data_IF_549358872999
#
_entry.id   IF_549358872999
#
_cell.length_a   1.000
_cell.length_b   1.000
_cell.length_c   1.000
_cell.angle_alpha   90.00
_cell.angle_beta   90.00
_cell.angle_gamma   90.00
#
_symmetry.space_group_name_H-M   'P 1'
#
loop_
_entity.id
_entity.type
_entity.pdbx_description
1 polymer ?
#
# COMPACT_ATOMS: atom_id res chain seq x y z
N UNK A 1 24.55 58.40 24.94
CA UNK A 1 24.71 57.05 24.82
C UNK A 1 24.54 55.90 24.86
N UNK A 2 24.17 55.82 26.45
CA UNK A 2 23.97 54.47 26.46
C UNK A 2 22.63 54.56 26.61
N UNK A 3 22.05 55.55 26.66
CA UNK A 3 20.05 55.26 26.38
C UNK A 3 20.19 54.60 24.92
N UNK A 4 20.61 54.83 23.93
CA UNK A 4 20.92 54.57 22.60
C UNK A 4 21.02 52.87 22.37
N UNK A 5 22.23 53.01 23.33
CA UNK A 5 22.48 51.05 23.21
C UNK A 5 21.53 50.43 24.24
N UNK A 6 20.48 50.68 25.10
CA UNK A 6 19.81 50.05 25.83
C UNK A 6 18.84 50.14 25.04
N UNK A 7 18.68 50.99 24.30
CA UNK A 7 16.76 50.75 23.61
C UNK A 7 17.35 49.50 21.84
N UNK A 8 18.60 49.49 21.80
CA UNK A 8 18.83 48.52 20.80
C UNK A 8 19.10 47.37 21.27
N UNK A 9 19.50 47.01 22.30
CA UNK A 9 19.60 45.91 23.14
C UNK A 9 18.08 45.19 23.69
N UNK A 10 17.10 45.93 23.76
CA UNK A 10 15.27 45.56 23.94
C UNK A 10 15.11 45.32 23.03
N UNK A 11 15.57 46.06 21.59
CA UNK A 11 14.86 45.71 20.46
C UNK A 11 15.13 44.31 19.44
N UNK A 12 16.81 44.34 20.10
CA UNK A 12 17.27 42.87 19.69
C UNK A 12 16.67 41.52 20.29
N UNK A 13 16.63 41.80 21.79
CA UNK A 13 15.94 40.60 22.71
C UNK A 13 14.29 40.41 22.37
N UNK A 14 13.66 41.76 21.60
CA UNK A 14 12.18 41.44 21.50
C UNK A 14 12.52 40.42 19.92
N UNK A 15 13.23 41.15 19.19
CA UNK A 15 13.58 40.36 17.50
C UNK A 15 14.19 38.71 17.84
N UNK A 16 15.06 38.85 18.82
CA UNK A 16 15.17 37.30 19.31
C UNK A 16 14.50 36.15 19.69
N UNK A 17 13.56 36.95 20.71
CA UNK A 17 12.16 36.33 21.25
C UNK A 17 11.11 36.11 20.04
N UNK A 18 10.96 37.02 19.11
CA UNK A 18 9.76 37.02 18.14
C UNK A 18 10.65 35.78 17.36
N UNK A 19 11.87 35.96 16.89
CA UNK A 19 12.50 34.45 15.74
C UNK A 19 12.46 32.90 16.79
N UNK A 20 12.38 32.62 17.69
CA UNK A 20 12.49 31.58 19.06
C UNK A 20 11.34 31.10 18.69
N UNK A 21 10.38 31.93 18.60
CA UNK A 21 8.42 31.69 18.65
C UNK A 21 8.39 31.24 17.28
N UNK A 22 9.23 31.66 16.02
CA UNK A 22 8.68 31.65 14.82
C UNK A 22 9.28 29.71 14.58
N UNK A 23 10.22 30.22 14.75
CA UNK A 23 11.54 28.52 14.72
C UNK A 23 10.32 27.25 15.28
N UNK A 24 10.29 27.45 16.64
CA UNK A 24 9.41 26.90 17.48
C UNK A 24 7.88 26.57 16.43
N UNK A 25 7.01 27.44 16.20
CA UNK A 25 6.07 27.20 15.42
C UNK A 25 6.17 26.45 14.15
N UNK A 26 7.07 26.55 13.49
CA UNK A 26 7.62 25.68 12.37
C UNK A 26 8.38 24.54 12.42
N UNK A 27 8.86 24.26 13.31
CA UNK A 27 9.44 22.81 14.00
C UNK A 27 8.23 21.84 14.31
N UNK A 28 6.95 22.62 14.66
CA UNK A 28 5.81 22.26 15.20
C UNK A 28 5.21 21.74 14.06
N UNK A 29 4.93 22.87 12.61
CA UNK A 29 4.21 22.90 11.79
C UNK A 29 5.02 21.48 10.47
N UNK A 30 6.44 21.37 10.65
CA UNK A 30 7.03 20.21 10.31
C UNK A 30 6.97 19.01 10.57
N UNK A 31 7.11 19.00 12.22
CA UNK A 31 6.67 17.67 12.95
C UNK A 31 5.41 17.24 12.70
N UNK A 32 4.07 17.80 12.89
CA UNK A 32 2.57 17.37 12.88
C UNK A 32 2.82 16.91 10.41
N UNK A 33 3.71 17.39 9.67
CA UNK A 33 3.76 16.98 8.70
C UNK A 33 4.03 15.63 8.36
N UNK A 34 5.48 15.95 8.97
CA UNK A 34 6.25 14.58 9.01
C UNK A 34 5.58 12.92 9.55
N UNK A 35 4.80 13.62 10.72
CA UNK A 35 3.89 12.40 11.31
C UNK A 35 2.62 12.14 10.11
N UNK A 36 2.11 12.60 9.49
CA UNK A 36 1.43 12.42 8.28
C UNK A 36 1.77 11.45 7.17
N UNK A 37 3.50 12.19 6.98
CA UNK A 37 4.30 11.67 5.65
C UNK A 37 4.98 10.50 5.86
N UNK A 38 5.28 10.35 7.37
CA UNK A 38 6.54 9.60 7.28
C UNK A 38 6.23 7.97 8.21
N UNK A 39 5.64 7.15 7.23
CA UNK A 39 5.90 5.97 7.83
C UNK A 39 7.03 5.81 6.89
N UNK A 40 8.50 6.02 7.06
CA UNK A 40 9.40 6.11 6.23
C UNK A 40 10.51 6.64 7.15
N UNK A 41 11.25 5.04 7.31
CA UNK A 41 12.06 4.86 7.95
C UNK A 41 13.08 3.23 8.06
N UNK A 42 11.92 2.46 8.58
CA UNK A 42 12.37 0.78 8.83
C UNK A 42 11.45 -0.37 8.49
N UNK A 43 9.96 -0.12 8.16
CA UNK A 43 9.27 -1.41 8.15
C UNK A 43 9.01 -1.95 6.54
N UNK A 44 10.04 -1.83 5.33
CA UNK A 44 10.17 -3.25 4.67
C UNK A 44 10.58 -4.00 5.60
N UNK A 45 9.51 -4.54 6.28
CA UNK A 45 10.22 -5.77 7.03
C UNK A 45 9.47 -6.42 5.41
N UNK A 46 9.95 -7.22 4.45
CA UNK A 46 10.14 -8.16 3.89
C UNK A 46 9.62 -9.66 4.28
N UNK A 47 8.44 -9.32 5.52
CA UNK A 47 7.80 -10.57 6.04
C UNK A 47 6.99 -11.11 5.20
N UNK A 48 6.39 -11.65 5.03
CA UNK A 48 5.99 -12.63 4.04
C UNK A 48 6.46 -13.55 3.15
N UNK A 49 5.84 -14.22 2.14
CA UNK A 49 6.16 -14.82 0.87
C UNK A 49 6.86 -13.77 0.10
N UNK A 50 7.99 -14.44 -0.42
CA UNK A 50 8.76 -13.55 -1.03
C UNK A 50 8.16 -12.98 -2.40
N UNK A 51 9.04 -12.13 -3.32
CA UNK A 51 8.39 -12.36 -4.70
C UNK A 51 9.40 -12.96 -5.21
N UNK A 52 8.89 -13.93 -6.32
CA UNK A 52 9.38 -15.14 -7.18
C UNK A 52 9.04 -16.16 -6.30
N UNK A 53 8.85 -16.87 -5.14
CA UNK A 53 8.30 -17.87 -4.26
C UNK A 53 6.96 -17.73 -4.33
N UNK A 54 6.34 -19.27 -4.99
CA UNK A 54 4.76 -19.36 -4.59
C UNK A 54 4.16 -18.83 -3.01
N UNK A 55 2.93 -18.34 -3.66
CA UNK A 55 1.64 -18.08 -2.60
C UNK A 55 1.69 -19.12 -1.95
N UNK A 56 1.47 -18.65 -0.66
CA UNK A 56 0.72 -19.58 0.19
C UNK A 56 -0.25 -20.51 -0.41
N UNK A 57 -1.01 -20.89 -0.44
CA UNK A 57 -2.52 -21.60 -1.09
C UNK A 57 -3.84 -21.46 0.07
N UNK A 58 -4.58 -21.23 -0.48
CA UNK A 58 -6.23 -21.30 0.63
C UNK A 58 -6.88 -20.92 -0.35
N UNK A 59 -8.10 -21.59 0.31
CA UNK A 59 -9.55 -22.02 -0.29
C UNK A 59 -10.12 -21.58 0.97
N UNK A 60 -10.91 -20.27 0.74
CA UNK A 60 -11.55 -19.18 1.62
C UNK A 60 -13.48 -19.23 1.28
N UNK A 61 -14.32 -19.04 2.34
CA UNK A 61 -15.51 -18.61 1.79
C UNK A 61 -15.69 -16.67 1.68
N UNK A 62 -15.83 -16.48 0.39
CA UNK A 62 -16.77 -15.58 0.13
C UNK A 62 -17.77 -14.95 0.90
N UNK A 63 -17.76 -13.55 1.27
CA UNK A 63 -18.53 -13.29 1.99
C UNK A 63 -19.76 -12.60 0.73
N UNK A 64 -19.59 -12.88 -0.46
CA UNK A 64 -20.81 -12.89 -1.48
C UNK A 64 -21.18 -13.84 -1.75
N UNK A 65 -20.24 -15.13 -0.79
CA UNK A 65 -21.12 -16.59 -1.31
C UNK A 65 -19.83 -17.08 -2.69
N UNK A 66 -19.89 -18.37 -2.40
CA UNK A 66 -18.90 -18.95 -3.14
C UNK A 66 -17.60 -19.36 -2.59
N UNK A 67 -16.62 -19.72 -3.03
CA UNK A 67 -15.32 -19.90 -2.39
C UNK A 67 -14.39 -19.34 -3.30
N UNK A 68 -12.80 -18.52 -2.63
CA UNK A 68 -11.93 -18.63 -3.92
C UNK A 68 -10.47 -19.15 -3.49
N UNK A 69 -9.68 -19.72 -4.39
CA UNK A 69 -8.85 -20.32 -4.25
C UNK A 69 -7.57 -18.99 -4.23
N UNK A 70 -6.90 -18.96 -3.22
CA UNK A 70 -5.76 -17.55 -3.43
C UNK A 70 -4.38 -18.47 -3.40
N UNK A 71 -3.19 -18.06 -4.23
CA UNK A 71 -1.99 -18.97 -4.44
C UNK A 71 -2.09 -20.25 -5.11
N UNK A 72 -3.25 -20.78 -5.35
CA UNK A 72 -3.35 -21.91 -6.37
C UNK A 72 -2.88 -21.36 -7.82
N UNK A 73 -2.14 -22.01 -8.90
CA UNK A 73 -2.67 -22.02 -9.70
C UNK A 73 -3.84 -21.75 -10.60
N UNK A 74 -4.04 -20.46 -11.67
CA UNK A 74 -5.39 -19.96 -12.06
C UNK A 74 -5.16 -20.01 -13.53
N UNK A 75 -6.12 -19.44 -14.20
CA UNK A 75 -6.58 -19.26 -15.34
C UNK A 75 -6.15 -17.32 -15.98
N UNK A 76 -5.84 -16.83 -14.92
CA UNK A 76 -5.30 -15.32 -14.80
C UNK A 76 -4.42 -15.08 -13.64
N UNK A 77 -4.02 -13.63 -13.49
CA UNK A 77 -3.51 -13.06 -12.13
C UNK A 77 -4.40 -12.71 -11.23
N UNK A 78 -3.72 -12.89 -10.14
CA UNK A 78 -4.79 -12.43 -9.14
C UNK A 78 -4.40 -11.43 -8.23
N UNK A 79 -5.27 -10.14 -8.03
CA UNK A 79 -4.21 -8.70 -7.32
C UNK A 79 -5.67 -9.28 -6.22
N UNK A 80 -4.35 -9.58 -5.06
CA UNK A 80 -4.83 -9.34 -3.93
C UNK A 80 -4.69 -8.23 -3.27
N UNK A 81 -5.92 -7.43 -2.90
CA UNK A 81 -5.94 -6.29 -1.80
C UNK A 81 -6.89 -6.52 -0.37
N UNK A 82 -5.60 -5.94 0.22
CA UNK A 82 -5.96 -6.05 1.79
C UNK A 82 -6.28 -4.70 2.39
N UNK A 83 -7.54 -4.84 2.53
CA UNK A 83 -8.19 -3.16 3.14
C UNK A 83 -8.85 -3.41 4.46
N UNK A 84 -9.79 -2.14 5.27
CA UNK A 84 -10.35 -2.33 5.87
C UNK A 84 -11.83 -1.14 5.98
N UNK A 85 -12.49 -1.49 6.67
CA UNK A 85 -13.82 -0.84 6.83
C UNK A 85 -13.42 1.15 7.26
N UNK A 86 -12.31 0.53 8.36
CA UNK A 86 -11.97 2.04 9.32
C UNK A 86 -10.70 2.61 8.34
N UNK A 87 -10.30 1.99 7.18
CA UNK A 87 -9.22 2.63 6.43
C UNK A 87 -9.73 3.53 5.13
N UNK A 88 -9.33 4.93 5.64
CA UNK A 88 -10.07 6.13 4.61
C UNK A 88 -9.12 6.05 3.37
N UNK A 89 -7.89 5.71 3.30
CA UNK A 89 -7.19 5.54 2.36
C UNK A 89 -7.47 4.28 1.34
N UNK A 90 -8.33 3.11 2.18
CA UNK A 90 -9.09 2.24 1.12
C UNK A 90 -9.57 2.23 0.46
N UNK A 91 -10.89 3.33 0.41
CA UNK A 91 -11.67 3.55 -0.15
C UNK A 91 -11.76 4.18 -1.30
N UNK A 92 -10.67 5.15 -1.20
CA UNK A 92 -10.40 6.26 -2.60
C UNK A 92 -9.47 5.53 -3.22
N UNK A 93 -8.96 3.86 -2.91
CA UNK A 93 -8.39 3.17 -4.08
C UNK A 93 -9.23 2.66 -4.71
N UNK A 94 -10.45 2.21 -4.03
CA UNK A 94 -11.37 1.06 -4.49
C UNK A 94 -12.31 1.62 -5.76
N UNK A 95 -12.32 2.86 -6.52
CA UNK A 95 -12.88 3.07 -7.72
C UNK A 95 -11.50 2.80 -8.64
N UNK A 96 -10.59 2.94 -8.25
CA UNK A 96 -9.34 2.71 -8.77
C UNK A 96 -8.89 1.15 -9.66
N UNK A 97 -8.84 0.43 -8.53
CA UNK A 97 -8.95 -0.52 -8.29
C UNK A 97 -10.04 -1.28 -9.49
N UNK A 98 -11.28 -1.14 -9.52
CA UNK A 98 -12.74 -1.36 -9.89
C UNK A 98 -12.13 -0.59 -11.92
N UNK A 99 -11.32 0.50 -12.11
CA UNK A 99 -11.10 1.00 -13.16
C UNK A 99 -10.03 -0.47 -13.78
N UNK A 100 -9.00 -0.71 -12.77
CA UNK A 100 -7.73 -1.19 -13.86
C UNK A 100 -8.63 -2.83 -14.05
N UNK A 101 -9.22 -3.20 -12.92
CA UNK A 101 -9.96 -4.65 -13.38
C UNK A 101 -10.83 -4.55 -14.61
N UNK A 102 -11.84 -3.28 -14.72
CA UNK A 102 -12.36 -3.10 -15.91
C UNK A 102 -11.92 -3.39 -16.88
N UNK A 103 -10.55 -2.60 -17.36
CA UNK A 103 -9.35 -3.16 -18.14
C UNK A 103 -8.90 -4.07 -18.50
N UNK A 104 -8.38 -4.61 -17.14
CA UNK A 104 -7.34 -5.96 -17.38
C UNK A 104 -8.43 -7.13 -17.16
N UNK A 105 -9.99 -7.48 -17.12
CA UNK A 105 -10.40 -8.33 -16.69
C UNK A 105 -10.57 -9.38 -17.59
N UNK A 106 -9.84 -9.67 -18.73
CA UNK A 106 -9.45 -11.05 -19.06
C UNK A 106 -8.23 -11.67 -18.65
N UNK A 107 -6.94 -11.11 -18.16
CA UNK A 107 -6.04 -11.79 -17.84
C UNK A 107 -6.02 -11.40 -16.48
N UNK A 108 -6.48 -10.41 -15.46
CA UNK A 108 -6.67 -10.31 -13.65
C UNK A 108 -7.74 -10.30 -13.41
N UNK A 109 -7.38 -11.30 -12.55
CA UNK A 109 -9.06 -11.32 -10.99
C UNK A 109 -8.28 -10.86 -10.02
N UNK A 110 -9.42 -9.85 -9.10
CA UNK A 110 -9.42 -8.58 -7.93
C UNK A 110 -9.77 -9.31 -7.16
N UNK A 111 -9.41 -9.34 -5.99
CA UNK A 111 -9.75 -10.54 -4.86
C UNK A 111 -9.51 -9.49 -3.76
N UNK A 112 -10.47 -8.80 -2.80
CA UNK A 112 -10.43 -8.25 -1.67
C UNK A 112 -10.43 -9.29 -0.38
N UNK A 113 -9.38 -8.75 0.52
CA UNK A 113 -8.95 -9.65 2.04
C UNK A 113 -9.16 -8.53 2.91
N UNK A 114 -9.94 -8.76 4.24
CA UNK A 114 -9.94 -8.43 5.35
C UNK A 114 -10.08 -9.22 6.22
N UNK A 115 -9.83 -9.01 7.78
CA UNK A 115 -9.80 -9.12 8.92
C UNK A 115 -11.50 -8.49 9.84
N UNK A 116 -12.13 -8.86 10.29
CA UNK A 116 -13.30 -8.30 11.72
C UNK A 116 -14.73 -8.81 11.32
N UNK A 117 -15.52 -7.95 11.97
CA UNK A 117 -16.44 -8.82 11.78
C UNK A 117 -17.34 -8.53 10.77
N UNK A 118 -18.17 -9.81 10.52
CA UNK A 118 -19.29 -10.11 9.48
C UNK A 118 -19.92 -8.46 8.70
N UNK A 119 -20.70 -8.14 9.95
CA UNK A 119 -21.80 -7.21 9.76
C UNK A 119 -21.13 -5.87 9.07
N UNK A 120 -19.94 -5.37 9.79
CA UNK A 120 -19.46 -4.19 9.20
C UNK A 120 -18.73 -4.16 8.06
N UNK A 121 -18.24 -5.68 7.45
CA UNK A 121 -17.90 -5.86 6.11
C UNK A 121 -19.24 -5.90 5.14
N UNK A 122 -20.05 -6.35 5.96
CA UNK A 122 -21.06 -6.76 4.46
C UNK A 122 -21.66 -5.44 4.41
N UNK A 123 -21.94 -4.53 4.91
CA UNK A 123 -22.33 -2.54 4.67
C UNK A 123 -21.38 -2.13 3.96
N UNK A 124 -19.72 -2.21 4.34
CA UNK A 124 -18.70 -1.80 3.87
C UNK A 124 -19.11 -1.96 2.40
N UNK A 125 -18.72 -3.53 2.07
CA UNK A 125 -19.04 -4.16 0.26
C UNK A 125 -19.97 -3.69 -0.33
N UNK A 126 -21.36 -3.66 0.14
CA UNK A 126 -22.51 -2.78 -0.16
C UNK A 126 -22.44 -1.30 -0.62
N UNK A 127 -22.14 -0.66 0.58
CA UNK A 127 -21.77 0.97 0.20
C UNK A 127 -21.04 0.81 -0.84
N UNK A 128 -19.57 0.16 -0.85
CA UNK A 128 -18.52 0.34 -1.92
C UNK A 128 -18.62 0.00 -3.46
N UNK A 129 -19.57 -0.70 -3.24
CA UNK A 129 -20.23 -1.26 -4.44
C UNK A 129 -19.25 -2.66 -5.55
N UNK A 130 -18.88 -3.21 -4.14
CA UNK A 130 -17.58 -4.33 -4.24
C UNK A 130 -18.67 -5.88 -4.51
N UNK A 131 -20.05 -5.53 -5.18
CA UNK A 131 -20.66 -6.80 -5.10
C UNK A 131 -20.01 -8.17 -6.19
N UNK A 132 -19.41 -7.30 -7.19
CA UNK A 132 -19.05 -8.53 -8.31
C UNK A 132 -18.08 -9.12 -7.85
N UNK A 133 -16.83 -8.55 -6.86
CA UNK A 133 -15.68 -8.72 -6.74
C UNK A 133 -15.79 -9.55 -5.22
N UNK A 134 -15.07 -10.99 -5.14
CA UNK A 134 -14.95 -12.03 -4.41
C UNK A 134 -14.28 -10.72 -3.23
N UNK A 135 -14.51 -11.41 -2.10
CA UNK A 135 -14.58 -10.39 -0.43
C UNK A 135 -14.20 -11.70 0.37
N UNK A 136 -12.90 -11.52 0.89
CA UNK A 136 -12.45 -12.89 2.09
C UNK A 136 -12.37 -12.42 3.23
N UNK A 137 -12.57 -12.55 4.22
CA UNK A 137 -12.90 -12.36 5.90
C UNK A 137 -12.08 -13.27 6.44
N UNK A 138 -10.56 -12.91 6.44
CA UNK A 138 -9.18 -14.40 7.13
C UNK A 138 -8.32 -13.02 7.73
N UNK A 139 -8.58 -13.78 9.14
CA UNK A 139 -7.63 -13.00 9.35
C UNK A 139 -5.85 -14.00 9.50
N UNK A 140 -6.29 -15.37 9.25
CA UNK A 140 -4.78 -16.13 9.07
C UNK A 140 -4.54 -16.06 7.66
N UNK A 141 -5.29 -15.51 6.66
CA UNK A 141 -4.88 -14.89 5.39
C UNK A 141 -3.75 -13.85 5.62
N UNK A 142 -4.26 -13.09 6.34
CA UNK A 142 -3.54 -11.51 6.39
C UNK A 142 -2.21 -11.89 7.51
N UNK A 143 -2.09 -12.89 8.32
CA UNK A 143 -0.94 -13.43 9.23
C UNK A 143 0.02 -14.04 8.43
N UNK A 144 -0.70 -15.05 7.27
CA UNK A 144 0.46 -15.83 6.59
C UNK A 144 1.26 -14.74 5.58
N UNK A 145 0.73 -13.78 5.15
CA UNK A 145 1.11 -13.12 4.25
C UNK A 145 1.57 -11.47 5.26
N UNK A 146 2.26 -11.80 6.21
CA UNK A 146 2.26 -11.18 7.69
C UNK A 146 1.83 -9.29 6.98
N UNK A 147 0.75 -9.28 6.72
CA UNK A 147 0.37 -8.09 6.58
C UNK A 147 0.38 -7.32 8.00
N UNK A 148 1.00 -5.84 7.89
CA UNK A 148 0.75 -5.05 9.32
C UNK A 148 0.60 -3.71 9.27
N UNK A 149 -0.06 -3.49 7.67
CA UNK A 149 -0.17 -2.17 7.69
C UNK A 149 -1.27 -2.02 6.25
N UNK A 150 -2.54 -1.24 5.78
CA UNK A 150 -3.13 -1.36 4.85
C UNK A 150 -3.02 0.22 4.56
N UNK A 151 -3.44 -0.21 2.97
CA UNK A 151 -3.85 -0.65 2.00
C UNK A 151 -3.08 -1.50 1.68
N UNK A 152 -2.52 -2.83 1.26
CA UNK A 152 -1.84 -3.92 0.77
C UNK A 152 -2.24 -4.56 -0.55
N UNK A 153 -0.94 -4.57 -1.37
CA UNK A 153 -1.57 -5.14 -2.72
C UNK A 153 -0.22 -6.35 -2.79
N UNK A 154 -1.07 -7.42 -3.14
CA UNK A 154 0.28 -8.38 -3.64
C UNK A 154 -0.77 -9.14 -4.49
N UNK A 155 0.44 -9.24 -6.27
CA UNK A 155 0.36 -9.27 -7.35
C UNK A 155 0.77 -10.86 -7.58
N UNK A 156 -0.03 -12.22 -7.63
CA UNK A 156 0.06 -13.27 -8.05
C UNK A 156 -0.09 -13.59 -9.50
N UNK A 157 1.10 -14.45 -10.22
CA UNK A 157 0.72 -14.62 -11.32
C UNK A 157 -0.13 -15.81 -11.73
N UNK A 158 -0.53 -16.26 -12.53
CA UNK A 158 -1.51 -17.44 -13.31
C UNK A 158 -0.74 -19.15 -12.85
N UNK A 159 0.58 -19.12 -12.58
CA UNK A 159 1.30 -20.26 -11.67
C UNK A 159 1.39 -20.37 -10.44
N UNK A 160 0.75 -19.01 -9.59
CA UNK A 160 0.69 -19.21 -8.11
C UNK A 160 2.18 -18.13 -7.80
N UNK A 161 2.95 -18.07 -8.47
CA UNK A 161 3.93 -17.37 -8.05
C UNK A 161 4.18 -15.67 -7.49
N UNK A 162 4.53 -15.28 -6.17
CA UNK A 162 4.60 -13.52 -6.20
C UNK A 162 5.06 -13.32 -6.99
N UNK A 163 4.52 -12.13 -7.85
CA UNK A 163 5.70 -10.75 -8.76
C UNK A 163 5.64 -9.47 -8.24
N UNK A 164 4.35 -9.03 -7.15
CA UNK A 164 4.81 -8.02 -6.80
C UNK A 164 4.49 -8.30 -5.74
N UNK A 165 4.50 -7.31 -4.61
CA UNK A 165 3.83 -7.03 -3.19
C UNK A 165 4.31 -5.43 -2.68
N UNK A 166 3.01 -5.27 -1.72
CA UNK A 166 3.72 -3.90 -1.29
C UNK A 166 2.42 -2.79 -0.53
N UNK A 167 2.78 -1.98 0.00
CA UNK A 167 1.34 -0.87 0.65
C UNK A 167 1.87 -0.05 -0.51
N UNK A 168 0.02 0.50 -1.12
CA UNK A 168 -0.19 0.96 -2.08
C UNK A 168 -1.34 2.10 -1.58
N UNK A 169 -1.24 3.08 -1.85
CA UNK A 169 -1.51 4.55 -1.74
C UNK A 169 -2.24 5.62 -2.66
N UNK A 170 -1.37 4.76 -4.43
CA UNK A 170 -1.71 5.94 -5.10
C UNK A 170 -1.71 4.57 -6.53
N UNK A 171 -2.35 4.66 -7.94
CA UNK A 171 -2.44 4.30 -8.81
C UNK A 171 -1.65 3.74 -9.50
N UNK A 172 -0.29 4.50 -9.80
CA UNK A 172 0.65 4.57 -10.14
C UNK A 172 1.64 3.16 -9.79
N UNK A 173 1.67 3.24 -8.72
CA UNK A 173 1.84 1.83 -7.00
C UNK A 173 1.13 0.86 -7.87
N UNK A 174 0.02 0.70 -7.97
CA UNK A 174 -0.60 -0.69 -8.30
C UNK A 174 -0.65 -1.09 -9.94
N UNK A 175 -0.47 0.11 -10.48
CA UNK A 175 -0.04 -0.19 -12.24
C UNK A 175 1.65 -0.56 -12.03
N UNK A 176 2.20 0.14 -11.09
CA UNK A 176 3.59 -0.82 -11.33
C UNK A 176 3.84 -2.08 -10.64
N UNK A 177 2.96 -2.30 -9.71
CA UNK A 177 3.17 -4.22 -9.61
C UNK A 177 2.88 -4.56 -10.97
N UNK A 178 1.68 -4.41 -11.46
CA UNK A 178 1.00 -5.23 -13.01
C UNK A 178 2.06 -4.97 -13.90
N UNK A 179 2.68 -4.04 -14.27
CA UNK A 179 4.06 -3.62 -15.43
C UNK A 179 4.99 -4.99 -14.32
N UNK A 180 5.44 -4.95 -13.15
CA UNK A 180 6.47 -6.10 -12.64
C UNK A 180 5.70 -7.51 -13.27
N UNK A 181 4.93 -7.72 -13.76
CA UNK A 181 4.49 -8.96 -14.28
C UNK A 181 4.37 -9.03 -15.54
N UNK A 182 4.29 -8.07 -16.33
CA UNK A 182 4.53 -7.88 -17.88
C UNK A 182 5.57 -8.13 -18.27
N UNK A 183 6.79 -7.65 -17.69
CA UNK A 183 8.11 -7.80 -17.35
C UNK A 183 8.66 -8.55 -17.05
N UNK A 184 8.40 -9.60 -16.61
CA UNK A 184 8.96 -11.09 -16.25
C UNK A 184 10.07 -10.57 -14.89
N UNK A 185 9.78 -9.59 -14.48
CA UNK A 185 10.82 -9.17 -13.33
C UNK A 185 10.55 -9.26 -11.76
N UNK A 186 11.36 -9.92 -11.30
CA UNK A 186 10.86 -10.43 -9.81
C UNK A 186 11.21 -8.78 -8.81
N UNK A 187 12.09 -7.85 -9.32
CA UNK A 187 12.69 -6.39 -8.93
C UNK A 187 13.43 -5.87 -9.90
N UNK A 188 13.27 -4.42 -9.01
CA UNK A 188 14.31 -3.73 -9.98
C UNK A 188 15.44 -3.77 -10.18
N UNK A 189 16.20 -4.26 -8.80
CA UNK A 189 17.46 -4.99 -8.98
C UNK A 189 17.65 -5.77 -9.89
N UNK A 190 16.72 -7.08 -10.33
CA UNK A 190 16.39 -8.00 -11.41
C UNK A 190 16.60 -7.06 -12.82
N UNK A 191 15.45 -6.12 -13.13
CA UNK A 191 15.96 -5.56 -14.12
C UNK A 191 17.21 -4.81 -14.52
N UNK A 192 17.87 -4.13 -13.77
CA UNK A 192 19.25 -3.58 -13.75
C UNK A 192 20.41 -4.73 -13.89
N UNK A 193 20.50 -5.87 -13.46
CA UNK A 193 21.11 -7.00 -13.54
C UNK A 193 20.67 -7.33 -14.77
N UNK A 194 19.65 -7.45 -15.44
CA UNK A 194 19.52 -7.89 -16.67
C UNK A 194 19.69 -6.86 -18.04
N UNK A 195 19.98 -5.87 -17.67
CA UNK A 195 20.02 -4.35 -18.08
C UNK A 195 22.01 -5.08 -18.49
N UNK A 196 22.46 -5.03 -17.27
CA UNK A 196 23.89 -4.51 -17.11
C UNK A 196 24.29 -5.72 -18.10
N UNK A 197 23.88 -7.38 -17.72
CA UNK A 197 24.08 -8.33 -18.70
C UNK A 197 23.79 -7.87 -20.04
N UNK A 198 23.01 -7.25 -20.39
CA UNK A 198 22.57 -7.18 -22.09
C UNK A 198 23.85 -6.13 -22.69
N UNK A 199 24.51 -5.50 -21.35
CA UNK A 199 25.26 -4.02 -22.32
C UNK A 199 26.64 -4.96 -22.18
N UNK A 200 27.05 -5.83 -21.90
CA UNK A 200 28.22 -6.55 -21.46
C UNK A 200 28.57 -7.94 -22.61
N UNK A 201 26.94 -8.20 -23.16
CA UNK A 201 27.15 -9.27 -24.56
C UNK A 201 27.31 -8.71 -25.36
#
# INVERSE_FOLDING_TARGET
MTDALVISNIVLWVAVLALLVAVIALSRQIGILYERIAPMGALMMDTGPKVGEAAPVFDLPSLGGGHVAVGAPAARATLLFFLSPTCPVCKKLLPVLQSIHAAESRTLDLVFASDGEMPEHAEFRQRAGLGAFPYVLSAELGMSWRISKLPYAVLIDERGIVRGKGLVNSREQIESLLTARDLGLVSVQDYMDRKIAKEIA
#
